data_IF_429043624812
#
_entry.id   IF_429043624812
#
_cell.length_a   1.000
_cell.length_b   1.000
_cell.length_c   1.000
_cell.angle_alpha   90.00
_cell.angle_beta   90.00
_cell.angle_gamma   90.00
#
_symmetry.space_group_name_H-M   'P 1'
#
loop_
_entity.id
_entity.type
_entity.pdbx_description
1 polymer ?
#
# COMPACT_ATOMS: atom_id res chain seq x y z
N UNK A 1 9.61 62.77 18.22
CA UNK A 1 10.34 61.81 17.92
C UNK A 1 9.50 60.46 17.15
N UNK A 2 9.06 60.54 16.21
CA UNK A 2 8.38 60.26 14.97
C UNK A 2 8.06 58.18 14.86
N UNK A 3 7.62 57.74 14.41
CA UNK A 3 7.62 56.64 13.95
C UNK A 3 6.40 55.37 15.07
N UNK A 4 5.82 54.74 14.18
CA UNK A 4 4.83 54.65 13.46
C UNK A 4 4.42 52.67 13.45
N UNK A 5 3.71 52.49 13.34
CA UNK A 5 2.98 51.13 12.69
C UNK A 5 1.41 51.13 12.31
N UNK A 6 0.53 51.09 11.63
CA UNK A 6 -0.53 50.32 11.78
C UNK A 6 -0.58 49.00 11.92
N UNK A 7 -1.48 48.56 12.03
CA UNK A 7 -2.08 46.85 11.62
C UNK A 7 -3.89 47.45 11.23
N UNK A 8 -3.93 47.42 10.26
CA UNK A 8 -4.98 47.45 9.10
C UNK A 8 -6.00 46.29 9.97
N UNK A 9 -7.54 46.43 10.08
CA UNK A 9 -8.43 46.05 9.67
C UNK A 9 -8.77 46.00 8.05
N UNK A 10 -8.50 44.42 7.71
CA UNK A 10 -8.62 44.25 6.40
C UNK A 10 -10.03 43.49 6.07
N UNK A 11 -11.17 43.22 6.33
CA UNK A 11 -12.27 42.47 5.86
C UNK A 11 -12.20 42.16 4.58
N UNK A 12 -12.06 40.62 3.68
CA UNK A 12 -12.15 40.30 2.67
C UNK A 12 -13.99 39.71 2.37
N UNK A 13 -14.64 40.58 2.11
CA UNK A 13 -16.24 39.88 1.21
C UNK A 13 -15.57 40.03 -0.23
N UNK A 14 -16.60 39.53 -0.72
CA UNK A 14 -16.82 39.09 -2.28
C UNK A 14 -16.31 38.31 -2.99
N UNK A 15 -17.39 37.53 -3.94
CA UNK A 15 -18.55 37.37 -4.39
C UNK A 15 -18.36 36.11 -5.03
N UNK A 16 -19.80 35.72 -4.58
CA UNK A 16 -20.08 34.31 -5.86
C UNK A 16 -20.08 33.85 -6.80
N UNK A 17 -20.36 32.94 -7.91
CA UNK A 17 -21.44 32.38 -8.78
C UNK A 17 -20.32 32.64 -10.02
N UNK A 18 -19.87 31.38 -10.85
CA UNK A 18 -20.45 31.83 -12.49
C UNK A 18 -20.31 29.54 -12.30
N UNK A 19 -21.63 29.52 -13.32
CA UNK A 19 -21.92 28.28 -13.36
C UNK A 19 -21.32 27.57 -14.83
N UNK A 20 -21.43 26.12 -15.23
CA UNK A 20 -21.51 25.17 -15.98
C UNK A 20 -20.41 24.04 -15.86
N UNK A 21 -20.51 22.57 -15.94
CA UNK A 21 -21.19 21.84 -16.36
C UNK A 21 -21.01 20.30 -16.57
N UNK A 22 -22.06 20.05 -15.92
CA UNK A 22 -22.94 18.73 -16.15
C UNK A 22 -21.66 17.39 -16.82
N UNK A 23 -21.23 16.18 -16.19
CA UNK A 23 -21.64 15.13 -16.20
C UNK A 23 -22.10 14.27 -15.33
N UNK A 24 -23.69 13.66 -15.62
CA UNK A 24 -24.42 12.99 -15.40
C UNK A 24 -23.88 11.60 -15.22
N UNK A 25 -23.18 10.72 -14.54
CA UNK A 25 -22.96 9.12 -14.69
C UNK A 25 -24.41 8.17 -14.00
N UNK A 26 -25.68 7.77 -14.81
CA UNK A 26 -26.64 7.48 -13.88
C UNK A 26 -26.33 6.23 -13.19
N UNK A 27 -26.65 5.64 -12.21
CA UNK A 27 -26.98 4.79 -11.82
C UNK A 27 -27.77 3.80 -12.73
N UNK A 28 -27.81 2.73 -13.15
CA UNK A 28 -29.02 1.67 -13.46
C UNK A 28 -28.43 0.50 -13.05
N UNK A 29 -29.40 0.26 -11.89
CA UNK A 29 -29.94 -1.29 -11.43
C UNK A 29 -31.03 -1.77 -12.19
N UNK A 30 -30.27 -2.92 -12.42
CA UNK A 30 -30.35 -4.14 -13.91
C UNK A 30 -31.25 -4.92 -12.33
N UNK A 31 -32.63 -4.74 -12.62
CA UNK A 31 -33.59 -5.77 -12.31
C UNK A 31 -34.21 -6.72 -13.17
N UNK A 32 -33.77 -8.32 -13.15
CA UNK A 32 -34.13 -8.67 -14.22
C UNK A 32 -35.39 -9.19 -13.86
N UNK A 33 -36.19 -9.17 -15.19
CA UNK A 33 -37.84 -9.76 -15.25
C UNK A 33 -37.58 -9.99 -16.96
N UNK A 34 -37.89 -11.28 -16.86
CA UNK A 34 -37.98 -12.16 -18.11
C UNK A 34 -39.72 -12.20 -18.77
N UNK A 35 -39.83 -11.66 -20.19
CA UNK A 35 -40.97 -11.67 -20.31
C UNK A 35 -40.45 -12.26 -21.83
N UNK A 36 -41.44 -13.44 -21.91
CA UNK A 36 -41.61 -14.45 -23.09
C UNK A 36 -42.34 -13.65 -24.02
N UNK A 37 -41.73 -13.98 -25.32
CA UNK A 37 -41.96 -13.53 -26.39
C UNK A 37 -42.60 -14.68 -27.49
N UNK A 38 -43.51 -14.96 -27.41
CA UNK A 38 -44.18 -15.81 -28.89
C UNK A 38 -44.02 -15.55 -30.34
N UNK A 39 -43.59 -16.39 -31.21
CA UNK A 39 -43.16 -16.40 -32.28
C UNK A 39 -44.14 -16.09 -33.18
N UNK A 40 -44.20 -15.09 -34.38
CA UNK A 40 -44.79 -15.25 -36.12
C UNK A 40 -44.22 -14.41 -36.76
N UNK A 41 -43.62 -15.13 -37.92
CA UNK A 41 -43.48 -13.86 -39.06
C UNK A 41 -42.22 -14.12 -40.03
N UNK A 42 -42.21 -14.45 -41.16
CA UNK A 42 -41.20 -14.73 -41.95
C UNK A 42 -40.20 -13.21 -42.38
N UNK A 43 -39.01 -14.05 -42.85
CA UNK A 43 -38.20 -13.52 -43.98
C UNK A 43 -37.74 -12.21 -43.59
N UNK A 44 -36.61 -12.02 -43.20
CA UNK A 44 -35.36 -11.54 -44.45
C UNK A 44 -33.86 -11.62 -44.16
N UNK A 45 -33.01 -12.13 -44.63
CA UNK A 45 -31.43 -12.72 -44.03
C UNK A 45 -30.58 -11.29 -44.17
N UNK A 46 -30.82 -10.65 -42.60
CA UNK A 46 -29.32 -10.13 -42.36
C UNK A 46 -28.75 -10.57 -41.86
N UNK A 47 -27.24 -10.64 -42.15
CA UNK A 47 -26.43 -11.22 -42.05
C UNK A 47 -25.61 -10.56 -40.16
N UNK A 48 -26.16 -11.57 -39.36
CA UNK A 48 -25.60 -11.27 -37.50
C UNK A 48 -23.73 -11.41 -38.26
N UNK A 49 -23.74 -10.08 -37.81
CA UNK A 49 -22.28 -9.71 -37.50
C UNK A 49 -22.37 -9.74 -36.07
N UNK A 50 -21.98 -11.00 -36.28
CA UNK A 50 -21.14 -11.82 -34.74
C UNK A 50 -20.13 -10.58 -34.45
N UNK A 51 -20.55 -9.13 -33.81
CA UNK A 51 -19.10 -8.29 -32.94
C UNK A 51 -19.05 -9.65 -32.01
N UNK A 52 -17.69 -10.26 -32.48
CA UNK A 52 -17.31 -11.42 -31.52
C UNK A 52 -16.52 -9.99 -30.08
N UNK A 53 -17.22 -10.18 -29.21
CA UNK A 53 -17.36 -9.39 -27.84
C UNK A 53 -16.66 -10.61 -27.46
N UNK A 54 -15.30 -10.51 -27.49
CA UNK A 54 -14.08 -11.28 -26.25
C UNK A 54 -13.00 -11.06 -26.02
N UNK A 55 -12.49 -10.76 -24.27
CA UNK A 55 -13.36 -10.12 -23.97
C UNK A 55 -12.38 -8.84 -22.52
N UNK A 56 -13.48 -8.64 -21.68
CA UNK A 56 -12.83 -7.52 -20.92
C UNK A 56 -12.12 -8.28 -19.66
N UNK A 57 -11.58 -8.87 -20.23
CA UNK A 57 -9.90 -9.56 -19.59
C UNK A 57 -8.95 -8.78 -19.59
N UNK A 58 -8.38 -8.34 -20.97
CA UNK A 58 -7.25 -7.46 -20.82
C UNK A 58 -7.19 -6.04 -20.01
N UNK A 59 -7.85 -5.68 -19.59
CA UNK A 59 -7.97 -4.54 -18.42
C UNK A 59 -8.06 -4.77 -16.85
N UNK A 60 -7.61 -5.97 -16.76
CA UNK A 60 -7.40 -6.38 -15.00
C UNK A 60 -6.16 -6.80 -15.04
N UNK A 61 -5.39 -7.38 -16.33
CA UNK A 61 -3.78 -7.57 -16.07
C UNK A 61 -2.72 -6.56 -16.48
N UNK A 62 -3.24 -5.55 -17.39
CA UNK A 62 -2.92 -4.06 -17.24
C UNK A 62 -2.42 -3.37 -15.90
N UNK A 63 -3.50 -3.73 -14.92
CA UNK A 63 -3.47 -3.28 -13.63
C UNK A 63 -2.29 -3.70 -12.55
N UNK A 64 -1.76 -5.16 -12.78
CA UNK A 64 -0.86 -5.84 -11.78
C UNK A 64 0.36 -5.48 -12.37
N UNK A 65 0.45 -4.97 -13.62
CA UNK A 65 2.16 -4.60 -14.56
C UNK A 65 2.45 -3.40 -13.53
N UNK A 66 1.46 -2.57 -12.97
CA UNK A 66 1.87 -1.43 -12.49
C UNK A 66 2.35 -1.27 -10.98
N UNK A 67 2.16 -2.48 -10.83
CA UNK A 67 2.17 -2.60 -9.05
C UNK A 67 3.63 -3.42 -8.68
N UNK A 68 4.47 -2.65 -7.18
CA UNK A 68 5.43 -3.70 -7.08
C UNK A 68 4.74 -4.73 -6.32
N UNK A 69 5.80 -5.81 -6.57
CA UNK A 69 5.74 -7.20 -5.80
C UNK A 69 6.66 -7.41 -4.77
N UNK A 70 7.94 -7.12 -5.35
CA UNK A 70 8.78 -6.32 -4.29
C UNK A 70 9.56 -5.03 -4.08
N UNK A 71 9.73 -5.22 -2.52
CA UNK A 71 10.28 -4.23 -2.50
C UNK A 71 12.07 -4.08 -1.31
N UNK A 72 12.88 -3.23 -1.95
CA UNK A 72 14.14 -3.54 -1.23
C UNK A 72 14.15 -2.29 -0.74
N UNK A 73 14.94 -2.24 0.74
CA UNK A 73 14.87 -0.80 1.60
C UNK A 73 16.85 -0.94 2.08
N UNK A 74 17.64 0.00 2.03
CA UNK A 74 18.57 0.37 2.30
C UNK A 74 18.87 1.66 3.19
N UNK A 75 19.33 1.98 4.84
CA UNK A 75 19.71 2.73 4.77
C UNK A 75 20.89 3.18 4.37
N UNK A 76 21.12 4.82 4.27
CA UNK A 76 22.17 5.31 3.59
C UNK A 76 23.51 4.58 3.71
N UNK A 77 23.95 4.47 5.67
CA UNK A 77 25.22 4.17 5.82
C UNK A 77 25.47 2.47 5.13
N UNK A 78 24.30 1.89 4.35
CA UNK A 78 24.50 0.40 4.46
C UNK A 78 24.82 -0.62 5.62
N UNK A 79 24.02 -0.58 6.57
CA UNK A 79 24.03 -1.40 7.75
C UNK A 79 22.72 -2.51 8.00
N UNK A 80 22.09 -1.89 7.27
CA UNK A 80 20.25 -2.33 7.47
C UNK A 80 19.76 -2.73 5.38
N UNK A 81 19.57 -4.02 5.56
CA UNK A 81 18.55 -4.18 4.17
C UNK A 81 17.55 -5.08 4.95
N UNK A 82 16.28 -4.49 4.44
CA UNK A 82 14.86 -4.87 4.31
C UNK A 82 14.32 -5.21 3.28
N UNK A 83 13.96 -6.69 2.84
CA UNK A 83 13.14 -6.97 1.45
C UNK A 83 11.90 -7.51 2.18
N UNK A 84 11.07 -7.04 1.31
CA UNK A 84 8.94 -7.26 1.72
C UNK A 84 8.89 -7.89 0.17
N UNK A 85 8.01 -8.60 0.35
CA UNK A 85 7.23 -9.40 -0.35
C UNK A 85 5.63 -9.48 0.11
N UNK A 86 4.64 -8.82 -0.70
CA UNK A 86 3.58 -8.83 -0.10
C UNK A 86 2.58 -9.72 0.02
N UNK A 87 3.28 -10.36 -1.51
CA UNK A 87 3.06 -12.38 -1.35
C UNK A 87 4.43 -12.49 -1.82
N UNK A 88 4.52 -13.86 -0.73
CA UNK A 88 6.13 -14.79 -0.83
C UNK A 88 6.30 -15.36 -1.59
N UNK A 89 7.01 -15.69 -2.31
CA UNK A 89 7.78 -16.44 -3.36
C UNK A 89 8.00 -17.88 -2.98
N UNK A 90 7.93 -18.77 -3.77
CA UNK A 90 7.96 -19.95 -3.23
C UNK A 90 6.91 -20.71 -3.06
N UNK A 91 7.14 -22.10 -2.64
CA UNK A 91 6.06 -22.74 -2.10
C UNK A 91 5.34 -22.83 -1.32
N UNK A 92 3.90 -22.36 -1.28
CA UNK A 92 2.81 -21.66 -0.28
C UNK A 92 2.90 -23.13 0.41
N UNK A 93 3.49 -22.64 1.75
CA UNK A 93 3.14 -23.56 3.37
C UNK A 93 1.86 -24.26 3.62
N UNK A 94 1.59 -25.01 3.96
CA UNK A 94 0.63 -25.77 4.49
C UNK A 94 -0.46 -24.65 5.52
N UNK A 95 0.48 -23.94 6.28
CA UNK A 95 -0.14 -23.28 7.45
C UNK A 95 0.18 -21.62 7.43
N UNK A 96 0.68 -21.02 6.15
CA UNK A 96 0.50 -20.31 5.49
C UNK A 96 -0.82 -19.96 5.32
N UNK A 97 -1.54 -18.88 5.24
CA UNK A 97 -2.82 -17.48 5.24
C UNK A 97 -2.47 -17.82 3.45
N UNK A 98 -3.29 -17.83 2.56
CA UNK A 98 -3.74 -17.29 1.62
C UNK A 98 -3.05 -15.93 0.75
N UNK A 99 -1.71 -16.10 0.13
CA UNK A 99 -0.89 -14.54 -0.17
C UNK A 99 -0.81 -14.07 1.05
N UNK A 100 0.00 -14.97 2.13
CA UNK A 100 1.10 -14.77 3.12
C UNK A 100 1.87 -13.92 2.48
N UNK A 101 2.68 -12.57 3.26
CA UNK A 101 3.99 -11.84 3.13
C UNK A 101 5.16 -12.95 3.08
N UNK A 102 5.81 -11.92 3.28
CA UNK A 102 7.29 -12.13 3.32
C UNK A 102 8.23 -10.95 3.83
N UNK A 103 9.11 -10.72 4.32
CA UNK A 103 10.31 -10.00 5.16
C UNK A 103 10.83 -10.52 5.42
N UNK A 104 12.10 -10.33 4.83
CA UNK A 104 13.42 -10.23 5.55
C UNK A 104 14.57 -8.91 5.73
N UNK A 105 15.02 -9.44 6.60
CA UNK A 105 15.82 -8.43 7.40
C UNK A 105 17.23 -9.02 7.70
N UNK A 106 17.98 -7.58 7.60
CA UNK A 106 19.58 -7.69 7.58
C UNK A 106 19.89 -6.68 8.61
N UNK A 107 20.63 -6.25 9.39
CA UNK A 107 20.98 -5.64 10.16
C UNK A 107 21.65 -5.77 11.36
N UNK A 108 22.55 -4.55 12.48
CA UNK A 108 23.25 -4.94 13.75
C UNK A 108 22.13 -6.07 14.85
N UNK A 109 21.03 -6.36 15.14
CA UNK A 109 20.28 -7.05 15.51
C UNK A 109 20.31 -8.48 14.70
N UNK A 110 21.04 -8.56 13.84
CA UNK A 110 21.06 -9.82 13.26
C UNK A 110 20.47 -10.60 11.51
N UNK A 111 20.17 -11.72 11.47
CA UNK A 111 19.56 -12.12 10.33
C UNK A 111 18.58 -12.62 10.64
N UNK A 112 17.49 -11.85 9.89
CA UNK A 112 15.73 -13.01 10.02
C UNK A 112 14.82 -12.68 9.03
N UNK A 113 13.94 -13.71 8.81
CA UNK A 113 13.11 -14.14 8.33
C UNK A 113 11.56 -14.31 8.73
N UNK A 114 10.63 -13.60 8.36
CA UNK A 114 8.94 -13.17 8.71
C UNK A 114 8.34 -13.78 7.77
N UNK A 115 7.33 -15.03 8.26
CA UNK A 115 5.96 -14.91 7.47
C UNK A 115 4.39 -14.70 7.50
N UNK A 116 3.89 -14.85 7.10
CA UNK A 116 2.53 -14.88 7.13
C UNK A 116 2.00 -13.70 8.59
N UNK A 117 1.76 -14.84 9.52
CA UNK A 117 1.39 -14.29 10.98
C UNK A 117 2.44 -13.35 11.56
N UNK A 118 3.72 -13.70 11.68
CA UNK A 118 4.84 -12.91 11.88
C UNK A 118 4.94 -11.50 11.83
N UNK A 119 4.22 -10.94 10.58
CA UNK A 119 4.45 -9.52 10.07
C UNK A 119 2.81 -9.14 10.26
N UNK A 120 2.48 -7.93 11.32
CA UNK A 120 1.58 -7.38 11.40
C UNK A 120 1.67 -6.14 10.32
N UNK A 121 0.38 -5.68 9.44
CA UNK A 121 -0.08 -5.05 8.21
C UNK A 121 -1.13 -4.22 8.71
N UNK A 122 -0.81 -2.68 8.77
CA UNK A 122 -1.74 -1.40 9.04
C UNK A 122 -2.02 -0.84 7.99
N UNK A 123 -2.90 -0.55 8.21
CA UNK A 123 -3.02 0.94 6.88
C UNK A 123 -2.84 2.24 7.55
N UNK A 124 -1.63 3.10 6.95
CA UNK A 124 -2.15 4.55 7.66
C UNK A 124 -2.18 5.71 6.38
N UNK A 125 -2.26 6.98 7.23
CA UNK A 125 -2.19 8.10 6.21
C UNK A 125 -0.89 8.13 5.09
N UNK A 126 0.06 7.61 5.85
CA UNK A 126 1.67 7.39 5.48
C UNK A 126 1.70 6.00 4.42
N UNK A 127 0.35 4.97 4.42
CA UNK A 127 0.86 4.06 3.62
C UNK A 127 0.78 3.17 4.58
N UNK A 128 1.66 1.43 4.15
CA UNK A 128 0.72 0.76 4.81
C UNK A 128 1.99 0.38 5.90
N UNK A 129 1.29 0.36 7.38
CA UNK A 129 2.84 0.08 8.32
C UNK A 129 3.03 -1.60 8.53
N UNK A 130 4.35 -1.78 8.25
CA UNK A 130 4.72 -3.56 8.40
C UNK A 130 5.42 -3.41 9.65
N UNK A 131 4.98 -4.30 10.53
CA UNK A 131 5.58 -4.25 11.63
C UNK A 131 6.20 -6.03 12.34
N UNK A 132 7.58 -6.20 12.38
CA UNK A 132 8.20 -7.96 13.18
C UNK A 132 8.88 -7.42 14.11
N UNK A 133 8.70 -8.07 14.88
CA UNK A 133 9.49 -8.26 16.51
C UNK A 133 10.91 -9.09 16.17
N UNK A 134 11.84 -8.18 16.08
CA UNK A 134 13.63 -8.46 16.13
C UNK A 134 13.83 -9.35 17.20
N UNK A 135 13.46 -9.03 18.35
CA UNK A 135 13.82 -9.92 19.74
C UNK A 135 12.39 -10.18 20.38
N UNK A 136 11.72 -10.96 20.71
CA UNK A 136 10.71 -11.24 21.50
C UNK A 136 10.93 -10.76 23.09
N UNK A 137 11.87 -10.82 23.79
CA UNK A 137 12.31 -10.88 25.04
C UNK A 137 11.78 -10.00 26.04
N UNK A 138 10.47 -9.95 26.74
CA UNK A 138 9.87 -9.51 27.75
C UNK A 138 10.45 -8.84 28.60
N UNK A 139 11.63 -9.81 29.22
CA UNK A 139 12.66 -8.85 30.40
C UNK A 139 13.54 -8.19 30.25
N UNK A 140 14.10 -8.16 28.74
CA UNK A 140 15.37 -7.23 28.62
C UNK A 140 14.53 -5.88 27.65
N UNK A 141 13.18 -5.99 27.28
CA UNK A 141 12.33 -5.06 26.17
C UNK A 141 12.54 -5.56 25.27
N UNK A 142 11.10 -5.62 24.07
CA UNK A 142 10.84 -5.98 23.26
C UNK A 142 11.49 -5.22 22.23
N UNK A 143 12.15 -5.64 20.62
CA UNK A 143 12.51 -5.17 20.08
C UNK A 143 11.42 -5.04 18.81
N UNK A 144 10.54 -4.42 18.54
CA UNK A 144 9.93 -4.14 16.68
C UNK A 144 10.52 -3.34 16.15
N UNK A 145 10.58 -3.97 14.99
CA UNK A 145 10.53 -2.71 13.73
C UNK A 145 9.28 -2.84 12.74
N UNK A 146 9.12 -1.13 12.52
CA UNK A 146 7.78 -0.77 11.94
C UNK A 146 8.22 -0.11 10.57
N UNK A 147 8.06 -0.45 9.41
CA UNK A 147 8.56 0.02 8.33
C UNK A 147 7.13 0.63 7.78
N UNK A 148 7.90 1.85 7.04
CA UNK A 148 6.25 2.65 6.54
C UNK A 148 6.89 2.24 4.87
N UNK A 149 5.97 1.35 4.36
CA UNK A 149 5.51 1.87 2.98
C UNK A 149 4.74 2.58 2.53
N UNK A 150 5.11 3.81 1.84
CA UNK A 150 4.38 4.66 0.92
C UNK A 150 3.27 3.77 -0.41
N UNK A 151 2.41 4.43 -0.71
CA UNK A 151 1.79 4.17 -2.46
C UNK A 151 3.16 4.85 -3.06
N UNK A 152 3.37 2.83 -3.61
CA UNK A 152 4.37 3.47 -4.72
C UNK A 152 3.74 3.54 -6.11
N UNK A 153 3.53 4.32 -6.85
CA UNK A 153 3.52 3.84 -8.34
C UNK A 153 4.55 3.62 -9.27
N UNK A 154 4.72 2.64 -10.13
CA UNK A 154 5.49 2.11 -10.95
C UNK A 154 5.28 2.80 -12.63
N UNK A 155 6.17 4.06 -12.31
CA UNK A 155 6.39 4.40 -13.83
C UNK A 155 6.92 3.69 -15.09
N UNK A 156 6.18 3.39 -15.55
CA UNK A 156 6.87 2.20 -16.82
C UNK A 156 7.08 1.01 -16.36
N UNK A 157 6.41 0.59 -15.04
CA UNK A 157 5.73 -0.69 -15.01
C UNK A 157 7.21 -1.34 -14.58
N UNK A 158 8.35 -0.99 -14.43
CA UNK A 158 9.32 -1.90 -13.86
C UNK A 158 9.97 -1.76 -12.56
N UNK A 159 10.47 -0.47 -12.67
CA UNK A 159 11.03 0.14 -10.90
C UNK A 159 11.04 1.48 -10.89
N UNK A 160 10.42 1.75 -9.22
CA UNK A 160 10.43 3.05 -8.84
C UNK A 160 11.45 3.35 -7.30
N UNK A 161 11.84 4.48 -7.51
CA UNK A 161 12.96 4.28 -6.43
C UNK A 161 12.01 5.26 -4.92
N UNK A 162 12.30 5.78 -4.09
CA UNK A 162 11.22 6.38 -3.47
C UNK A 162 12.01 6.52 -1.76
N UNK A 163 11.99 7.52 -1.04
CA UNK A 163 12.26 7.54 0.60
C UNK A 163 11.23 6.90 1.67
N UNK A 164 11.71 6.80 2.57
CA UNK A 164 10.57 6.40 3.45
C UNK A 164 11.44 6.35 4.80
N UNK A 165 10.64 5.80 6.46
CA UNK A 165 11.52 5.51 7.19
C UNK A 165 11.12 4.30 7.99
N UNK A 166 12.01 3.23 8.56
CA UNK A 166 11.59 2.36 9.47
C UNK A 166 11.80 2.67 11.08
N UNK A 167 11.20 2.65 12.14
CA UNK A 167 10.91 2.67 13.09
C UNK A 167 10.97 1.78 14.12
N UNK A 168 12.68 1.54 14.72
CA UNK A 168 12.77 1.07 15.74
C UNK A 168 11.92 1.12 17.25
N UNK A 169 11.31 0.19 17.83
CA UNK A 169 10.76 0.78 18.70
C UNK A 169 11.20 -0.70 19.98
N UNK A 170 11.86 0.09 20.96
CA UNK A 170 12.04 -0.66 22.25
C UNK A 170 10.88 -0.41 23.36
N UNK A 171 10.65 -1.37 23.90
CA UNK A 171 9.79 -1.62 25.23
C UNK A 171 10.52 -1.63 26.34
N UNK A 172 10.53 -1.30 27.55
CA UNK A 172 10.77 -1.48 28.40
C UNK A 172 10.79 -2.70 29.20
N UNK A 173 12.08 -3.44 29.64
CA UNK A 173 11.41 -5.00 30.16
C UNK A 173 10.47 -4.33 31.88
N UNK A 174 9.93 -6.04 31.98
CA UNK A 174 9.38 -5.48 33.28
C UNK A 174 9.95 -5.49 34.80
N UNK A 175 11.37 -5.16 34.79
CA UNK A 175 12.36 -5.29 35.73
C UNK A 175 12.41 -3.89 36.53
N UNK A 176 12.13 -2.70 36.02
CA UNK A 176 13.03 -1.74 35.96
C UNK A 176 11.24 -0.18 35.80
N UNK A 177 11.80 0.17 36.92
CA UNK A 177 10.69 1.28 37.94
C UNK A 177 11.52 2.50 37.13
N UNK A 178 11.21 2.74 36.35
CA UNK A 178 11.96 4.25 35.35
C UNK A 178 10.99 5.41 35.34
N UNK A 179 11.39 6.40 35.80
CA UNK A 179 10.31 7.02 35.24
C UNK A 179 11.19 7.90 33.72
N UNK A 180 9.91 7.96 33.07
CA UNK A 180 9.99 8.26 31.84
C UNK A 180 9.08 8.02 30.63
N UNK A 181 9.49 7.86 29.24
CA UNK A 181 8.40 7.03 28.08
C UNK A 181 8.81 5.76 28.65
N UNK A 182 8.00 4.83 28.48
CA UNK A 182 7.93 2.86 28.37
C UNK A 182 8.38 2.72 27.20
N UNK A 183 8.27 3.00 26.15
CA UNK A 183 8.98 2.94 25.05
C UNK A 183 9.86 4.18 24.21
N UNK A 184 11.02 3.56 23.97
CA UNK A 184 12.02 4.19 23.28
C UNK A 184 11.90 3.94 21.53
N UNK A 185 12.13 4.95 20.67
CA UNK A 185 12.11 5.07 19.61
C UNK A 185 13.62 5.44 18.50
N UNK A 186 13.74 4.39 17.65
CA UNK A 186 14.66 5.20 16.93
C UNK A 186 14.61 4.94 15.46
N UNK A 187 14.25 6.59 14.39
CA UNK A 187 14.06 6.31 13.38
C UNK A 187 14.96 6.46 12.25
N UNK A 188 14.87 5.17 10.91
CA UNK A 188 15.46 4.92 10.57
C UNK A 188 15.49 5.27 9.05
N UNK A 189 15.99 6.51 8.38
CA UNK A 189 15.59 7.05 6.80
C UNK A 189 16.48 5.82 6.42
N UNK A 190 15.22 5.30 5.60
CA UNK A 190 15.64 4.60 4.35
C UNK A 190 15.23 5.18 2.87
N UNK A 191 16.47 4.50 1.89
CA UNK A 191 15.84 4.28 0.58
C UNK A 191 15.20 2.98 -0.10
N UNK A 192 13.94 3.19 -0.31
CA UNK A 192 13.26 2.48 -0.61
C UNK A 192 13.50 2.14 -2.33
N UNK A 193 13.49 1.14 -3.36
CA UNK A 193 13.18 0.49 -4.12
C UNK A 193 11.83 -0.58 -4.24
N UNK A 194 10.60 -0.45 -5.13
CA UNK A 194 10.05 -1.23 -5.69
C UNK A 194 9.89 -1.27 -7.17
N UNK A 195 9.69 -2.91 -7.19
CA UNK A 195 9.63 -3.79 -8.20
C UNK A 195 8.98 -4.03 -9.05
N UNK A 196 8.41 -4.79 -9.78
CA UNK A 196 7.82 -5.71 -10.45
C UNK A 196 8.49 -6.90 -10.92
N UNK A 197 8.36 -7.67 -9.86
CA UNK A 197 9.96 -9.61 -10.59
C UNK A 197 8.82 -10.27 -10.54
N UNK A 198 9.30 -11.21 -11.58
CA UNK A 198 8.58 -12.37 -11.80
C UNK A 198 8.66 -13.35 -10.71
N UNK A 199 7.89 -13.84 -9.92
CA UNK A 199 7.87 -14.68 -8.70
C UNK A 199 7.71 -15.95 -8.90
N UNK A 200 8.86 -17.09 -8.89
CA UNK A 200 8.57 -18.36 -9.25
C UNK A 200 7.72 -18.85 -8.27
N UNK A 201 6.84 -19.81 -9.06
CA UNK A 201 5.44 -20.58 -8.23
C UNK A 201 5.73 -21.77 -7.92
#
# INVERSE_FOLDING_TARGET
>A
MDKGNAKDVCVYHIINHTTMRTKISRLVAITTSFLTIAIIGAVNSVEAIAVDLKPAQKLADTTQLNQANQYTFTDPIRTTQIVFFPQAPGPIRVDDPPGASQLTYQGPEGQFTFRGKEIKKQKSALGLLITVTLQPNFDQGQLELTLVLPTVNLENGQKQNFDTVAIKTRGLGRVINRAGSELTYLVLPLKGVGESVPLPL
#
